data_IF_876227225417
#
_entry.id   IF_876227225417
#
_cell.length_a   1.000
_cell.length_b   1.000
_cell.length_c   1.000
_cell.angle_alpha   90.00
_cell.angle_beta   90.00
_cell.angle_gamma   90.00
#
_symmetry.space_group_name_H-M   'P 1'
#
loop_
_entity.id
_entity.type
_entity.pdbx_description
1 polymer ?
#
# COMPACT_ATOMS: atom_id res chain seq x y z
N UNK A 1 0.74 8.38 -17.34
CA UNK A 1 -0.44 8.69 -15.63
C UNK A 1 -0.24 7.38 -14.95
N UNK A 2 0.46 6.80 -13.54
CA UNK A 2 0.30 5.69 -13.50
C UNK A 2 -0.63 5.67 -12.00
N UNK A 3 -1.43 4.77 -12.12
CA UNK A 3 -2.40 4.82 -10.47
C UNK A 3 -2.08 3.22 -10.01
N UNK A 4 -2.31 3.33 -8.23
CA UNK A 4 -2.03 1.83 -8.02
C UNK A 4 -3.50 1.80 -7.65
N UNK A 5 -4.00 0.46 -8.11
CA UNK A 5 -5.28 0.10 -7.67
C UNK A 5 -5.01 -1.04 -6.96
N UNK A 6 -5.42 -2.04 -5.53
CA UNK A 6 -4.34 -3.02 -5.01
C UNK A 6 -5.86 -3.50 -4.88
N UNK A 7 -7.14 -2.98 -4.56
CA UNK A 7 -8.22 -3.78 -4.19
C UNK A 7 -9.18 -3.49 -5.05
N UNK A 8 -9.64 -3.73 -6.51
CA UNK A 8 -10.40 -3.86 -7.17
C UNK A 8 -12.26 -4.24 -6.92
N UNK A 9 -13.02 -3.45 -6.87
CA UNK A 9 -14.65 -3.73 -6.57
C UNK A 9 -15.10 -4.79 -7.34
N UNK A 10 -15.73 -5.63 -7.48
CA UNK A 10 -16.07 -6.35 -6.17
C UNK A 10 -15.31 -6.79 -5.11
N UNK A 11 -14.94 -6.78 -4.27
CA UNK A 11 -13.97 -7.86 -3.72
C UNK A 11 -14.56 -7.81 -2.03
N UNK A 12 -14.35 -9.70 -1.79
CA UNK A 12 -14.72 -9.89 -0.81
C UNK A 12 -13.38 -9.22 0.29
N UNK A 13 -12.88 -8.78 -0.04
CA UNK A 13 -11.89 -7.78 1.13
C UNK A 13 -12.25 -6.31 1.23
N UNK A 14 -11.57 -5.83 2.23
CA UNK A 14 -11.71 -4.41 3.26
C UNK A 14 -10.35 -3.91 3.58
N UNK A 15 -9.67 -2.84 2.94
CA UNK A 15 -9.21 -2.46 2.73
C UNK A 15 -8.96 -1.66 4.12
N UNK A 16 -7.48 -1.56 4.60
CA UNK A 16 -7.61 -0.08 6.07
C UNK A 16 -7.16 0.73 5.91
N UNK A 17 -8.34 1.74 5.36
CA UNK A 17 -8.05 3.17 4.65
C UNK A 17 -7.37 4.04 5.65
N UNK A 18 -6.75 3.79 6.72
CA UNK A 18 -6.48 4.62 7.80
C UNK A 18 -4.60 4.71 7.59
N UNK A 19 -4.42 3.82 6.86
CA UNK A 19 -2.76 3.95 7.09
C UNK A 19 -2.63 3.99 5.50
N UNK A 20 -1.37 4.45 4.47
CA UNK A 20 -1.21 4.71 3.19
C UNK A 20 -0.15 4.53 2.76
N UNK A 21 0.59 3.71 1.94
CA UNK A 21 1.33 3.74 1.24
C UNK A 21 2.42 5.53 0.96
N UNK A 22 3.43 5.71 1.03
CA UNK A 22 4.40 7.00 1.64
C UNK A 22 5.63 6.77 0.23
N UNK A 23 5.76 8.24 0.08
CA UNK A 23 7.26 8.18 -0.35
C UNK A 23 8.55 7.83 0.56
N UNK A 24 9.56 7.37 -0.09
CA UNK A 24 10.38 6.76 0.62
C UNK A 24 12.02 7.25 -0.07
N UNK A 25 12.72 7.27 0.70
CA UNK A 25 14.49 8.12 0.16
C UNK A 25 15.11 8.38 1.47
N UNK A 26 15.76 9.42 1.75
CA UNK A 26 16.53 9.89 2.51
C UNK A 26 16.08 10.09 4.04
N UNK A 27 14.40 9.76 3.67
CA UNK A 27 13.63 9.40 4.75
C UNK A 27 13.08 8.47 4.80
N UNK A 28 12.80 7.82 5.90
CA UNK A 28 11.84 6.38 5.96
C UNK A 28 10.06 7.12 5.50
N UNK A 29 9.56 8.06 5.81
CA UNK A 29 8.34 8.32 5.47
C UNK A 29 8.36 9.52 5.13
N UNK A 30 8.08 9.91 4.07
CA UNK A 30 7.95 11.15 3.22
C UNK A 30 7.18 11.27 2.32
N UNK A 31 6.76 12.56 1.43
CA UNK A 31 5.02 12.52 0.73
C UNK A 31 5.73 11.78 -0.43
N UNK A 32 4.96 11.85 -1.67
CA UNK A 32 3.70 11.73 -1.17
C UNK A 32 3.33 11.05 -0.59
N UNK A 33 1.64 10.85 -0.28
CA UNK A 33 0.84 9.97 0.86
C UNK A 33 0.05 9.20 -0.83
N UNK A 34 0.05 7.77 -0.59
CA UNK A 34 -0.98 7.57 -1.75
C UNK A 34 -1.56 6.24 -0.96
N UNK A 35 -2.86 6.06 -1.14
CA UNK A 35 -3.82 5.60 -1.34
C UNK A 35 -4.20 4.16 -1.92
N UNK A 36 -3.95 3.09 -1.01
CA UNK A 36 -4.35 1.95 -1.99
C UNK A 36 -5.84 1.52 -2.34
N UNK A 37 -6.99 2.10 -1.70
CA UNK A 37 -8.30 1.38 -2.15
C UNK A 37 -8.93 2.95 -2.11
N UNK A 38 -10.26 3.25 -2.63
CA UNK A 38 -10.90 4.15 -2.46
C UNK A 38 -11.19 4.98 -3.15
N UNK A 39 -9.89 5.07 -3.94
CA UNK A 39 -9.55 5.98 -5.22
C UNK A 39 -9.90 5.90 -6.31
N UNK A 40 -10.48 7.04 -7.05
CA UNK A 40 -10.63 7.21 -8.64
C UNK A 40 -9.44 6.67 -9.77
N UNK A 41 -9.34 5.88 -10.74
CA UNK A 41 -7.97 5.86 -11.59
C UNK A 41 -8.12 7.46 -11.79
N UNK A 42 -6.65 7.81 -12.01
CA UNK A 42 -6.30 9.08 -12.36
C UNK A 42 -6.40 10.32 -11.59
N UNK A 43 -6.66 10.22 -10.05
CA UNK A 43 -6.63 11.08 -9.03
C UNK A 43 -5.60 11.00 -8.03
N UNK A 44 -5.11 11.97 -7.58
CA UNK A 44 -4.46 11.78 -6.38
C UNK A 44 -2.62 12.43 -6.86
N UNK A 45 -1.32 12.16 -6.34
CA UNK A 45 -0.43 12.75 -6.89
C UNK A 45 0.04 11.91 -8.23
N UNK A 46 0.83 12.39 -9.64
CA UNK A 46 1.00 12.39 -10.36
C UNK A 46 2.75 11.80 -10.11
N UNK A 47 2.71 10.73 -10.34
CA UNK A 47 3.91 9.58 -10.31
C UNK A 47 5.04 10.08 -11.68
N UNK A 48 6.27 10.52 -11.15
CA UNK A 48 7.44 10.84 -12.12
C UNK A 48 8.50 9.81 -11.77
N UNK A 49 8.78 9.81 -13.08
CA UNK A 49 10.27 9.05 -12.84
C UNK A 49 11.09 9.34 -11.79
N UNK A 50 11.94 8.85 -11.09
CA UNK A 50 12.75 9.23 -10.02
C UNK A 50 12.28 9.03 -8.92
N UNK A 51 11.26 9.22 -8.52
CA UNK A 51 10.17 9.18 -7.34
C UNK A 51 10.52 7.62 -6.77
N UNK A 52 10.82 7.19 -5.02
CA UNK A 52 10.21 5.68 -4.74
C UNK A 52 9.26 6.13 -3.68
N UNK A 53 8.70 4.90 -3.65
CA UNK A 53 7.66 5.11 -2.77
C UNK A 53 7.23 3.24 -2.51
N UNK A 54 6.44 3.52 -1.17
CA UNK A 54 6.23 1.71 -0.61
C UNK A 54 4.71 1.62 -1.42
N UNK A 55 4.69 0.51 -1.55
CA UNK A 55 3.27 -0.25 -1.99
C UNK A 55 2.84 -1.32 -0.83
N UNK A 56 2.14 -0.62 -0.10
CA UNK A 56 1.68 -1.56 1.88
C UNK A 56 0.73 -1.93 1.71
N UNK A 57 -0.48 -2.17 0.69
CA UNK A 57 -2.05 -2.61 1.37
C UNK A 57 -2.10 -3.39 2.38
N UNK A 58 -3.21 -3.17 3.40
CA UNK A 58 -3.56 -3.93 4.51
C UNK A 58 -5.23 -4.69 3.94
N UNK A 59 -5.42 -6.09 3.78
CA UNK A 59 -6.64 -6.48 3.10
C UNK A 59 -7.16 -7.43 4.44
N UNK A 60 -8.18 -6.93 4.61
CA UNK A 60 -8.77 -7.57 6.06
C UNK A 60 -10.00 -7.81 5.80
N UNK A 61 -10.22 -9.81 6.02
CA UNK A 61 -11.64 -10.39 5.46
C UNK A 61 -12.71 -9.98 6.39
N UNK A 62 -12.93 -8.83 7.19
CA UNK A 62 -13.84 -8.57 7.92
C UNK A 62 -13.86 -7.00 6.98
N UNK A 63 -14.13 -6.15 8.77
CA UNK A 63 -14.36 -4.29 8.62
C UNK A 63 -12.84 -3.78 8.32
N UNK A 64 -13.00 -2.72 7.73
CA UNK A 64 -11.87 -1.98 7.65
C UNK A 64 -11.10 -1.29 8.85
N UNK A 65 -12.08 -1.51 10.10
CA UNK A 65 -11.29 -0.97 11.30
C UNK A 65 -10.49 -1.27 11.97
N UNK A 66 -9.67 -1.26 12.47
CA UNK A 66 -8.48 -1.24 13.12
C UNK A 66 -9.23 -0.43 14.74
N UNK A 67 -8.25 -1.11 15.78
CA UNK A 67 -7.36 -1.06 17.09
C UNK A 67 -5.86 -1.36 17.49
N UNK A 68 -5.82 0.18 17.93
CA UNK A 68 -4.53 -0.31 18.63
C UNK A 68 -4.26 -0.70 20.37
N UNK A 69 -3.04 -1.28 20.47
CA UNK A 69 -3.62 -2.17 21.81
C UNK A 69 -2.95 -1.48 22.41
N UNK A 70 -2.41 -1.97 23.37
CA UNK A 70 -1.83 -0.80 25.09
C UNK A 70 -0.53 -0.76 24.73
N UNK A 71 0.19 -1.08 23.85
CA UNK A 71 1.30 -1.15 23.69
C UNK A 71 1.94 0.27 22.83
N UNK A 72 0.83 0.98 22.15
CA UNK A 72 0.61 1.96 21.43
C UNK A 72 1.60 1.53 20.09
N UNK A 73 2.19 0.07 20.26
CA UNK A 73 2.04 -0.01 17.92
C UNK A 73 1.51 -1.20 18.01
N UNK A 74 1.38 -1.86 18.41
CA UNK A 74 0.56 -2.99 18.05
C UNK A 74 -0.70 -3.26 17.22
N UNK A 75 -1.38 -2.96 16.22
CA UNK A 75 -2.31 -2.88 15.08
C UNK A 75 -3.32 -4.28 14.90
N UNK A 76 -4.28 -4.20 15.50
CA UNK A 76 -5.37 -5.24 15.14
C UNK A 76 -6.37 -4.94 14.50
N UNK A 77 -6.91 -6.14 13.99
CA UNK A 77 -8.20 -5.48 13.81
C UNK A 77 -9.60 -5.34 14.32
N UNK A 78 -10.57 -4.50 14.18
CA UNK A 78 -11.28 -4.15 15.46
C UNK A 78 -12.29 -5.34 15.39
N UNK A 79 -12.82 -6.42 14.51
CA UNK A 79 -13.70 -7.72 14.72
C UNK A 79 -12.72 -9.02 14.99
N UNK A 80 -11.56 -9.06 15.00
CA UNK A 80 -10.36 -10.31 15.16
C UNK A 80 -10.97 -11.18 13.86
N UNK A 81 -11.13 -10.70 12.81
CA UNK A 81 -10.84 -11.57 11.57
C UNK A 81 -9.38 -11.63 11.47
N UNK A 82 -8.87 -12.15 10.05
CA UNK A 82 -7.75 -12.38 9.56
C UNK A 82 -7.72 -10.70 8.63
N UNK A 83 -6.14 -10.75 8.54
CA UNK A 83 -5.96 -9.53 7.64
C UNK A 83 -4.34 -9.85 6.91
N UNK A 84 -4.37 -9.69 6.35
CA UNK A 84 -2.62 -9.37 5.23
C UNK A 84 -2.55 -8.40 4.67
N UNK A 85 -0.80 -8.36 4.89
CA UNK A 85 -0.09 -7.16 4.28
C UNK A 85 0.74 -7.76 3.81
N UNK A 86 1.37 -7.12 3.03
CA UNK A 86 2.62 -7.39 2.14
C UNK A 86 3.00 -5.92 1.38
N UNK A 87 4.02 -5.47 1.49
CA UNK A 87 4.84 -4.46 1.32
C UNK A 87 6.11 -4.50 0.64
N UNK A 88 6.21 -3.99 -0.47
CA UNK A 88 7.05 -3.73 -1.45
C UNK A 88 7.58 -1.91 -1.68
N UNK A 89 8.59 -1.69 -1.81
CA UNK A 89 9.45 -0.40 -1.85
C UNK A 89 10.01 -0.56 -3.41
N UNK A 90 9.20 0.64 -4.18
CA UNK A 90 9.21 0.86 -5.75
C UNK A 90 9.84 2.24 -5.99
N UNK A 91 10.70 2.24 -7.33
CA UNK A 91 10.92 3.36 -7.63
C UNK A 91 10.68 3.76 -9.25
N UNK A 92 9.88 4.98 -9.69
CA UNK A 92 9.21 4.96 -11.12
C UNK A 92 10.49 5.47 -12.34
N UNK A 93 10.26 4.64 -13.21
CA UNK A 93 11.20 4.87 -14.40
C UNK A 93 10.35 5.58 -15.32
N UNK A 94 10.65 5.98 -16.54
CA UNK A 94 10.54 6.45 -17.75
C UNK A 94 9.56 5.60 -18.09
N UNK A 95 9.52 4.14 -18.20
CA UNK A 95 8.50 3.30 -19.20
C UNK A 95 8.22 2.69 -17.88
N UNK A 96 7.77 2.71 -17.00
CA UNK A 96 7.52 2.00 -15.92
C UNK A 96 7.83 1.99 -14.45
N UNK A 97 8.05 0.77 -13.67
CA UNK A 97 8.30 1.12 -12.14
C UNK A 97 9.40 -0.36 -12.12
N UNK A 98 10.12 -0.53 -10.64
CA UNK A 98 11.26 -1.30 -10.48
C UNK A 98 10.94 -1.57 -8.97
N UNK A 99 10.94 -2.99 -8.65
CA UNK A 99 10.77 -3.07 -7.18
C UNK A 99 11.95 -3.70 -6.82
N UNK A 100 12.25 -2.73 -5.87
CA UNK A 100 13.32 -3.32 -4.75
C UNK A 100 13.48 -3.91 -3.90
N UNK A 101 12.15 -5.02 -3.28
CA UNK A 101 12.73 -4.96 -2.47
C UNK A 101 11.74 -6.94 -2.55
N UNK A 102 11.80 -6.94 -4.25
CA UNK A 102 11.50 -8.27 -4.72
C UNK A 102 12.53 -9.22 -4.15
N UNK A 103 12.13 -10.63 -3.68
CA UNK A 103 12.73 -11.46 -3.06
C UNK A 103 13.08 -12.47 -4.70
N UNK A 104 14.53 -12.75 -5.05
CA UNK A 104 15.26 -13.06 -5.81
C UNK A 104 14.36 -14.57 -6.00
N UNK A 105 13.85 -14.99 -7.42
CA UNK A 105 13.33 -16.63 -7.48
C UNK A 105 11.81 -16.52 -7.19
N UNK A 106 10.91 -15.14 -6.76
CA UNK A 106 9.80 -15.16 -6.43
C UNK A 106 9.30 -14.27 -7.94
N UNK A 107 8.29 -14.84 -8.36
CA UNK A 107 7.60 -14.36 -9.31
C UNK A 107 6.67 -12.98 -8.66
N UNK A 108 6.61 -11.83 -8.85
CA UNK A 108 6.15 -10.61 -8.44
C UNK A 108 4.21 -11.04 -9.00
N UNK A 109 3.95 -11.11 -8.29
CA UNK A 109 2.25 -11.21 -8.80
C UNK A 109 1.62 -9.49 -8.60
N UNK A 110 1.96 -8.79 -9.71
CA UNK A 110 1.48 -7.41 -9.90
C UNK A 110 0.97 -7.75 -11.02
#
# INVERSE_FOLDING_TARGET
MWCVCVLRSPSPYFEVNKYTAHGIGRRFHAPPHIQHGGGYPGRGALLKPGMFFTIEPMANEGVSDTRVLSDGWTVVTADGKLSAQFEHTVGVSESGCEIFTKVPGSEAFI
#
